data_IF_874996288885
#
_entry.id   IF_874996288885
#
_cell.length_a   1.000
_cell.length_b   1.000
_cell.length_c   1.000
_cell.angle_alpha   90.00
_cell.angle_beta   90.00
_cell.angle_gamma   90.00
#
_symmetry.space_group_name_H-M   'P 1'
#
loop_
_entity.id
_entity.type
_entity.pdbx_description
1 polymer ?
#
# COMPACT_ATOMS: atom_id res chain seq x y z
N UNK A 1 -9.16 -19.39 -7.11
CA UNK A 1 -8.20 -18.50 -7.53
C UNK A 1 -7.68 -17.89 -6.63
N UNK A 2 -6.77 -17.12 -5.86
CA UNK A 2 -6.58 -16.12 -4.78
C UNK A 2 -5.68 -14.63 -5.19
N UNK A 3 -6.35 -13.44 -4.68
CA UNK A 3 -5.79 -12.42 -4.85
C UNK A 3 -4.97 -12.34 -3.65
N UNK A 4 -4.19 -11.26 -4.13
CA UNK A 4 -2.91 -10.76 -3.48
C UNK A 4 -2.74 -9.65 -2.64
N UNK A 5 -2.96 -9.75 -1.49
CA UNK A 5 -2.92 -8.66 -0.91
C UNK A 5 -1.30 -7.55 -0.33
N UNK A 6 -0.85 -7.11 -0.57
CA UNK A 6 0.32 -7.05 -0.13
C UNK A 6 0.45 -5.45 0.57
N UNK A 7 0.46 -5.45 2.28
CA UNK A 7 0.34 -4.41 2.84
C UNK A 7 2.03 -3.51 3.42
N UNK A 8 2.03 -2.43 3.20
CA UNK A 8 3.83 -1.79 3.66
C UNK A 8 3.44 -0.92 4.47
N UNK A 9 4.19 -0.61 5.17
CA UNK A 9 3.62 0.13 6.26
C UNK A 9 4.90 1.02 5.45
N UNK A 10 5.02 2.90 5.25
CA UNK A 10 5.96 3.99 5.16
C UNK A 10 5.62 5.22 5.94
N UNK A 11 6.84 5.51 6.17
CA UNK A 11 7.07 6.48 7.12
C UNK A 11 7.88 7.40 6.74
N UNK A 12 8.01 9.07 6.38
CA UNK A 12 8.66 9.78 6.18
C UNK A 12 9.66 9.36 5.10
N UNK A 13 9.06 8.42 4.00
CA UNK A 13 9.59 7.20 2.74
C UNK A 13 9.71 8.58 1.63
N UNK A 14 9.70 9.81 1.42
CA UNK A 14 9.49 10.51 0.05
C UNK A 14 10.54 10.15 -0.77
N UNK A 15 11.71 10.32 -0.67
CA UNK A 15 12.84 9.50 -1.18
C UNK A 15 12.96 8.59 -2.07
N UNK A 16 12.07 7.66 -1.11
CA UNK A 16 12.21 6.18 -1.66
C UNK A 16 10.94 5.38 -2.32
N UNK A 17 9.88 6.41 -1.86
CA UNK A 17 8.54 5.38 -2.17
C UNK A 17 8.06 5.06 -3.30
N UNK A 18 8.15 6.10 -4.46
CA UNK A 18 8.25 5.55 -5.97
C UNK A 18 8.79 4.65 -6.29
N UNK A 19 9.98 4.32 -5.59
CA UNK A 19 10.90 2.75 -5.90
C UNK A 19 10.66 2.08 -5.24
N UNK A 20 10.21 2.29 -3.98
CA UNK A 20 9.67 0.56 -3.52
C UNK A 20 8.24 0.23 -4.14
N UNK A 21 7.20 1.02 -4.42
CA UNK A 21 5.92 0.84 -5.22
C UNK A 21 6.47 0.15 -6.12
N UNK A 22 7.39 0.90 -7.20
CA UNK A 22 7.32 -0.31 -8.17
C UNK A 22 7.68 -0.89 -8.14
N UNK A 23 8.96 -1.23 -7.10
CA UNK A 23 8.95 -2.97 -7.08
C UNK A 23 8.22 -4.16 -6.68
N UNK A 24 6.96 -3.92 -5.80
CA UNK A 24 6.00 -4.60 -5.50
C UNK A 24 4.81 -4.22 -6.19
N UNK A 25 4.64 -3.42 -7.06
CA UNK A 25 3.96 -3.25 -7.73
C UNK A 25 3.85 -4.17 -9.26
N UNK A 26 4.73 -4.97 -9.36
CA UNK A 26 5.38 -6.04 -10.16
C UNK A 26 4.68 -7.07 -9.90
N UNK A 27 5.23 -7.33 -8.34
CA UNK A 27 4.73 -8.54 -7.63
C UNK A 27 3.03 -8.76 -7.80
N UNK A 28 2.41 -7.55 -7.07
CA UNK A 28 1.06 -7.80 -7.44
C UNK A 28 0.33 -7.93 -8.66
N UNK A 29 0.93 -7.57 -9.97
CA UNK A 29 0.30 -7.52 -11.10
C UNK A 29 0.58 -8.65 -11.40
N UNK A 30 1.62 -9.65 -11.06
CA UNK A 30 1.93 -11.02 -11.52
C UNK A 30 0.69 -12.03 -11.13
N UNK A 31 0.27 -11.28 -9.99
CA UNK A 31 -0.64 -12.20 -8.97
C UNK A 31 -2.52 -11.97 -8.91
N UNK A 32 -2.13 -10.91 -10.22
CA UNK A 32 -3.80 -10.37 -10.56
C UNK A 32 -4.66 -11.18 -11.61
N UNK A 33 -5.10 -12.96 -11.42
CA UNK A 33 -5.39 -12.97 -12.00
C UNK A 33 -7.16 -12.87 -12.15
N UNK A 34 -7.84 -12.30 -11.27
CA UNK A 34 -9.12 -12.23 -11.38
C UNK A 34 -9.39 -10.63 -11.10
N UNK A 35 -8.85 -9.40 -11.17
CA UNK A 35 -8.34 -8.07 -10.69
C UNK A 35 -8.50 -8.00 -9.63
N UNK A 36 -8.28 -8.42 -8.30
CA UNK A 36 -8.47 -8.20 -6.79
C UNK A 36 -7.65 -7.99 -6.24
N UNK A 37 -6.39 -8.20 -6.86
CA UNK A 37 -4.93 -7.89 -6.08
C UNK A 37 -4.72 -6.67 -5.66
N UNK A 38 -4.02 -6.51 -4.56
CA UNK A 38 -3.80 -4.70 -4.44
C UNK A 38 -1.95 -4.91 -3.91
N UNK A 39 -1.93 -3.55 -4.10
CA UNK A 39 -0.70 -3.08 -3.32
C UNK A 39 -1.64 -1.95 -1.99
N UNK A 40 -1.02 -2.03 -0.67
CA UNK A 40 -1.35 -1.15 -0.02
C UNK A 40 -0.18 -0.37 0.91
N UNK A 41 -0.12 0.55 0.66
CA UNK A 41 0.66 1.57 1.32
C UNK A 41 -0.25 2.46 2.13
N UNK A 42 0.41 1.84 3.69
CA UNK A 42 0.04 3.16 4.49
C UNK A 42 0.83 3.85 4.97
N UNK A 43 0.43 5.33 4.80
CA UNK A 43 1.17 6.19 5.55
C UNK A 43 0.81 6.58 6.93
N UNK A 44 1.98 6.17 7.79
CA UNK A 44 1.73 6.16 9.19
C UNK A 44 2.55 7.49 9.64
N UNK A 45 1.37 8.20 9.09
CA UNK A 45 1.62 10.12 9.76
C UNK A 45 3.14 10.86 9.64
N UNK A 46 3.70 10.54 8.37
CA UNK A 46 4.73 10.95 7.69
C UNK A 46 4.53 12.95 7.54
N UNK A 47 5.93 13.32 8.05
CA UNK A 47 5.92 14.76 8.38
C UNK A 47 6.51 15.30 6.62
N UNK A 48 6.76 14.40 6.08
CA UNK A 48 7.76 14.90 4.65
C UNK A 48 5.97 15.03 3.83
N UNK A 49 5.83 14.49 2.69
CA UNK A 49 5.15 14.60 1.48
C UNK A 49 5.33 13.48 0.88
N UNK A 50 5.59 11.78 1.67
CA UNK A 50 5.26 10.85 1.34
C UNK A 50 3.81 10.67 0.80
N UNK A 51 2.51 10.98 1.76
CA UNK A 51 1.27 10.81 1.25
C UNK A 51 1.16 11.43 -0.54
N UNK A 52 1.23 12.42 -0.15
CA UNK A 52 1.21 13.01 -1.59
C UNK A 52 2.12 12.28 -2.59
N UNK A 53 2.70 12.10 -2.32
CA UNK A 53 3.63 11.01 -3.67
C UNK A 53 2.64 9.90 -3.64
N UNK A 54 2.21 9.31 -2.78
CA UNK A 54 1.47 8.02 -2.99
C UNK A 54 0.20 8.40 -3.42
N UNK A 55 -0.52 9.25 -3.61
CA UNK A 55 -1.57 9.60 -4.21
C UNK A 55 -1.22 9.86 -5.66
N UNK A 56 -0.11 10.33 -6.29
CA UNK A 56 0.28 10.71 -7.30
C UNK A 56 0.77 9.60 -8.21
N UNK A 57 1.06 8.63 -7.36
CA UNK A 57 1.23 7.31 -8.15
C UNK A 57 0.15 6.50 -8.33
N UNK A 58 -1.16 7.04 -7.58
CA UNK A 58 -2.37 5.85 -8.04
C UNK A 58 -2.93 6.04 -9.56
N UNK A 59 -2.53 7.34 -10.22
CA UNK A 59 -2.97 7.65 -11.54
C UNK A 59 -2.79 7.03 -12.50
N UNK A 60 -1.40 6.46 -12.53
CA UNK A 60 -0.71 5.20 -13.56
C UNK A 60 -0.56 4.20 -12.75
N UNK A 61 -1.43 3.12 -11.77
CA UNK A 61 -0.85 2.58 -10.92
C UNK A 61 -2.48 1.99 -10.55
N UNK A 62 -3.31 1.56 -10.78
CA UNK A 62 -5.15 1.11 -10.65
C UNK A 62 -4.62 0.33 -9.49
N UNK A 63 -3.88 -0.83 -9.13
CA UNK A 63 -3.76 -1.66 -8.23
C UNK A 63 -3.27 -1.20 -6.94
N UNK A 64 -2.59 0.23 -6.71
CA UNK A 64 -2.04 1.04 -5.69
C UNK A 64 -3.50 1.71 -4.67
N UNK A 65 -3.22 0.76 -3.42
CA UNK A 65 -4.42 2.05 -2.71
C UNK A 65 -3.62 2.35 -1.28
N UNK A 66 -3.58 3.79 -1.67
CA UNK A 66 -2.83 4.37 -0.27
C UNK A 66 -3.89 4.78 0.61
N UNK A 67 -3.59 4.21 1.85
CA UNK A 67 -4.15 4.54 3.00
C UNK A 67 -3.33 5.79 3.85
N UNK A 68 -4.13 6.56 4.60
CA UNK A 68 -3.11 7.60 5.62
C UNK A 68 -3.93 7.08 7.10
N UNK A 69 -2.95 7.15 7.94
CA UNK A 69 -3.41 7.25 9.67
C UNK A 69 -1.88 7.84 10.53
N UNK A 70 -2.47 8.17 11.48
CA UNK A 70 -1.93 9.15 12.24
C UNK A 70 -0.97 8.23 12.91
N UNK A 71 0.27 8.59 13.19
CA UNK A 71 1.30 7.84 13.74
C UNK A 71 1.09 6.96 14.59
N UNK A 72 1.29 5.33 14.85
CA UNK A 72 1.08 4.61 16.05
C UNK A 72 2.23 3.81 15.90
N UNK A 73 3.50 3.73 14.94
CA UNK A 73 4.36 2.65 15.00
C UNK A 73 3.87 1.86 14.10
N UNK A 74 4.94 0.73 13.58
CA UNK A 74 4.88 -0.21 12.53
C UNK A 74 3.78 -1.17 12.92
N UNK A 75 3.93 -1.94 14.13
CA UNK A 75 2.81 -2.93 14.51
C UNK A 75 1.30 -2.05 14.29
N UNK A 76 1.07 -1.35 14.83
CA UNK A 76 -0.43 -1.19 14.40
C UNK A 76 -0.67 -0.68 13.24
N UNK A 77 0.37 -0.04 12.42
CA UNK A 77 -0.02 0.35 10.88
C UNK A 77 0.42 -0.99 10.15
N UNK A 78 0.70 -2.17 10.55
CA UNK A 78 0.72 -3.59 9.59
C UNK A 78 -1.10 -3.99 9.81
N UNK A 79 -1.38 -4.09 11.63
CA UNK A 79 -2.52 -4.50 11.84
C UNK A 79 -3.65 -3.57 11.19
N UNK A 80 -3.20 -2.65 10.74
CA UNK A 80 -4.41 -1.31 10.19
C UNK A 80 -4.74 -2.11 8.79
N UNK A 81 -3.74 -2.51 8.15
CA UNK A 81 -3.51 -2.80 6.88
C UNK A 81 -4.59 -4.10 6.85
N UNK A 82 -3.73 -5.02 7.54
CA UNK A 82 -4.59 -6.52 7.89
C UNK A 82 -5.90 -6.32 7.57
N UNK A 83 -6.84 -6.07 8.85
CA UNK A 83 -7.77 -5.32 9.18
C UNK A 83 -8.68 -4.67 7.86
N UNK A 84 -7.80 -3.71 7.12
CA UNK A 84 -8.30 -3.28 5.91
C UNK A 84 -8.15 -4.52 4.82
N UNK A 85 -7.36 -5.16 4.30
CA UNK A 85 -7.70 -6.65 3.47
C UNK A 85 -8.64 -7.60 3.83
N UNK A 86 -8.56 -7.78 5.23
CA UNK A 86 -9.94 -8.55 5.52
C UNK A 86 -10.84 -8.13 5.24
N UNK A 87 -11.40 -6.82 5.26
CA UNK A 87 -12.41 -6.08 5.03
C UNK A 87 -12.70 -5.71 3.93
N UNK A 88 -11.98 -5.58 2.82
CA UNK A 88 -12.15 -6.03 1.37
C UNK A 88 -12.13 -7.48 0.92
N UNK A 89 -12.66 -8.48 1.83
CA UNK A 89 -12.42 -10.07 1.49
C UNK A 89 -11.16 -10.64 0.62
N UNK A 90 -10.24 -10.36 0.62
CA UNK A 90 -9.11 -10.85 0.48
C UNK A 90 -8.51 -11.90 0.80
N UNK A 91 -8.37 -12.73 -0.17
CA UNK A 91 -7.98 -13.88 -0.32
C UNK A 91 -6.59 -14.35 0.39
#
# INVERSE_FOLDING_TARGET
>A
MSSLYIVIPAYNESENIEKTIDQWYQVVERHNDEGKSRLVIINDGSKDNTYELLQKCVATRPLLIPLDKPNGGHGPTVLYGYRYAIRQKAD
#
